data_IF_001627548030
#
_entry.id   IF_001627548030
#
_cell.length_a   1.000
_cell.length_b   1.000
_cell.length_c   1.000
_cell.angle_alpha   90.00
_cell.angle_beta   90.00
_cell.angle_gamma   90.00
#
_symmetry.space_group_name_H-M   'P 1'
#
loop_
_entity.id
_entity.type
_entity.pdbx_description
1 polymer ?
#
# COMPACT_ATOMS: atom_id res chain seq x y z
N UNK A 1 53.43 -22.41 30.75
CA UNK A 1 51.99 -20.88 31.24
C UNK A 1 52.32 -20.15 29.39
N UNK A 2 51.44 -20.22 28.43
CA UNK A 2 51.56 -19.52 27.25
C UNK A 2 50.32 -19.10 26.90
N UNK A 3 49.52 -18.14 26.96
CA UNK A 3 48.22 -18.00 26.53
C UNK A 3 48.16 -17.95 25.08
N UNK A 4 47.33 -18.46 24.36
CA UNK A 4 47.26 -18.75 23.14
C UNK A 4 45.78 -18.63 23.05
N UNK A 5 45.14 -18.00 23.41
CA UNK A 5 43.39 -17.73 22.89
C UNK A 5 43.05 -15.92 23.68
N UNK A 6 43.71 -15.66 22.35
CA UNK A 6 43.09 -13.62 22.25
C UNK A 6 42.93 -13.52 20.65
N UNK A 7 43.51 -14.14 20.03
CA UNK A 7 43.50 -13.44 18.46
C UNK A 7 42.35 -13.50 17.36
N UNK A 8 42.47 -15.24 17.51
CA UNK A 8 41.07 -15.62 16.62
C UNK A 8 39.50 -15.19 17.26
N UNK A 9 39.49 -15.23 18.30
CA UNK A 9 38.21 -14.35 18.61
C UNK A 9 37.39 -12.97 18.09
N UNK A 10 38.61 -12.14 17.80
CA UNK A 10 38.67 -11.18 17.30
C UNK A 10 38.07 -10.51 15.88
N UNK A 11 39.25 -11.48 15.35
CA UNK A 11 38.72 -11.63 13.93
C UNK A 11 36.92 -12.03 13.36
N UNK A 12 36.56 -13.02 13.96
CA UNK A 12 35.13 -13.36 13.97
C UNK A 12 34.44 -12.39 14.33
N UNK A 13 34.52 -11.63 15.41
CA UNK A 13 33.41 -10.56 15.44
C UNK A 13 33.60 -9.10 14.37
N UNK A 14 34.51 -8.71 13.62
CA UNK A 14 35.02 -7.80 12.45
C UNK A 14 34.56 -7.88 11.56
N UNK A 15 33.68 -9.44 11.03
CA UNK A 15 33.25 -10.00 10.06
C UNK A 15 31.46 -9.61 9.97
N UNK A 16 31.22 -9.18 11.13
CA UNK A 16 29.51 -9.56 11.47
C UNK A 16 29.25 -7.52 11.09
N UNK A 17 29.96 -7.09 10.52
CA UNK A 17 29.40 -5.80 10.54
C UNK A 17 29.12 -6.01 8.91
N UNK A 18 28.50 -6.25 8.06
CA UNK A 18 27.55 -5.67 7.11
C UNK A 18 26.42 -5.01 7.28
N UNK A 19 26.89 -3.87 6.58
CA UNK A 19 25.44 -3.18 6.91
C UNK A 19 24.40 -3.40 5.91
N UNK A 20 22.75 -4.10 6.52
CA UNK A 20 21.92 -3.97 5.99
C UNK A 20 21.36 -2.35 5.88
N UNK A 21 21.68 -3.13 3.84
CA UNK A 21 20.77 -1.85 3.35
C UNK A 21 19.46 -2.33 3.17
N UNK A 22 18.58 -1.93 3.85
CA UNK A 22 16.96 -1.97 3.19
C UNK A 22 17.46 -2.12 1.96
N UNK A 23 17.38 -3.01 0.73
CA UNK A 23 17.03 -2.30 -0.71
C UNK A 23 15.56 -1.84 -0.40
N UNK A 24 15.59 -0.61 -1.02
CA UNK A 24 14.08 0.11 -1.11
C UNK A 24 13.47 -0.93 -2.05
N UNK A 25 12.87 -1.99 -1.70
CA UNK A 25 11.82 -2.60 -1.81
C UNK A 25 10.86 -1.16 -2.16
N UNK A 26 10.17 -1.23 -2.78
CA UNK A 26 9.01 0.14 -2.63
C UNK A 26 7.85 -0.86 -2.06
N UNK A 27 7.74 -0.79 -0.69
CA UNK A 27 6.75 -1.07 0.38
C UNK A 27 5.86 -0.16 -0.15
N UNK A 28 5.05 -0.57 -1.62
CA UNK A 28 3.50 0.29 -1.38
C UNK A 28 3.03 -0.41 -0.16
N UNK A 29 2.69 0.60 0.70
CA UNK A 29 2.45 0.73 2.28
C UNK A 29 1.12 -0.25 2.08
N UNK A 30 0.96 -1.02 2.48
CA UNK A 30 -0.41 -1.64 1.78
C UNK A 30 -1.49 -0.88 2.51
N UNK A 31 -1.44 -0.38 4.06
CA UNK A 31 -1.85 0.67 4.38
C UNK A 31 -2.71 1.78 3.29
N UNK A 32 -1.21 2.30 2.55
CA UNK A 32 -1.32 3.60 1.49
C UNK A 32 -1.95 2.55 0.35
N UNK A 33 -1.89 1.32 0.19
CA UNK A 33 -2.96 0.95 -1.25
C UNK A 33 -4.33 0.89 -0.55
N UNK A 34 -4.56 0.26 0.53
CA UNK A 34 -5.74 0.35 0.75
C UNK A 34 -6.32 1.48 1.01
N UNK A 35 -5.64 2.48 1.52
CA UNK A 35 -6.52 4.25 2.02
C UNK A 35 -6.66 4.98 0.81
N UNK A 36 -5.83 4.25 -0.57
CA UNK A 36 -6.06 5.30 -1.81
C UNK A 36 -7.28 4.35 -2.46
N UNK A 37 -7.14 3.24 -2.31
CA UNK A 37 -8.68 2.41 -2.58
C UNK A 37 -9.25 2.86 -2.14
N UNK A 38 -9.96 3.34 -0.70
CA UNK A 38 -11.25 3.87 -0.09
C UNK A 38 -11.16 5.37 -0.75
N UNK A 39 -10.12 5.64 -0.80
CA UNK A 39 -10.25 7.46 -1.32
C UNK A 39 -10.93 7.46 -2.63
N UNK A 40 -10.45 6.78 -3.46
CA UNK A 40 -10.98 6.40 -4.84
C UNK A 40 -12.36 5.91 -4.94
N UNK A 41 -12.80 5.53 -4.30
CA UNK A 41 -14.29 4.73 -4.44
C UNK A 41 -15.09 5.82 -3.55
N UNK A 42 -14.49 6.42 -2.82
CA UNK A 42 -15.13 7.96 -2.11
C UNK A 42 -15.60 8.50 -3.11
N UNK A 43 -14.36 9.44 -3.97
CA UNK A 43 -14.30 10.12 -4.55
C UNK A 43 -15.08 10.27 -6.25
N UNK A 44 -15.06 8.40 -6.84
CA UNK A 44 -15.45 8.41 -7.74
C UNK A 44 -17.36 8.23 -7.34
N UNK A 45 -17.63 8.01 -6.10
CA UNK A 45 -18.85 7.69 -5.59
C UNK A 45 -19.53 8.82 -5.45
N UNK A 46 -18.68 10.21 -5.17
CA UNK A 46 -19.37 11.48 -5.17
C UNK A 46 -19.39 12.04 -6.25
N UNK A 47 -18.79 12.03 -7.07
CA UNK A 47 -18.25 12.58 -8.57
C UNK A 47 -19.33 12.55 -9.48
N UNK A 48 -19.95 10.38 -9.26
CA UNK A 48 -21.30 9.75 -9.60
C UNK A 48 -22.14 10.93 -9.58
N UNK A 49 -22.23 10.69 -8.34
CA UNK A 49 -23.42 11.31 -7.77
C UNK A 49 -23.83 13.02 -7.89
N UNK A 50 -22.89 13.36 -7.87
CA UNK A 50 -23.37 14.88 -8.26
C UNK A 50 -23.29 14.82 -9.63
N UNK A 51 -22.76 14.42 -10.57
CA UNK A 51 -22.98 14.33 -12.09
C UNK A 51 -24.41 13.54 -12.67
N UNK A 52 -24.88 12.68 -12.43
CA UNK A 52 -25.75 11.47 -12.51
C UNK A 52 -27.08 11.71 -11.86
N UNK A 53 -27.01 11.63 -10.38
CA UNK A 53 -27.92 11.47 -9.38
C UNK A 53 -28.29 12.89 -9.08
N UNK A 54 -28.32 13.99 -9.06
CA UNK A 54 -29.37 15.15 -8.88
C UNK A 54 -29.82 15.86 -10.04
N UNK A 55 -29.86 14.78 -11.34
CA UNK A 55 -30.73 15.31 -12.18
C UNK A 55 -31.31 13.83 -12.55
N UNK A 56 -31.22 12.80 -11.46
CA UNK A 56 -31.86 11.33 -11.92
C UNK A 56 -33.15 11.35 -10.93
N UNK A 57 -33.98 10.87 -11.40
CA UNK A 57 -35.37 10.39 -10.72
C UNK A 57 -35.02 8.71 -10.15
N UNK A 58 -33.89 8.20 -10.80
CA UNK A 58 -33.68 6.95 -9.62
C UNK A 58 -33.38 6.55 -8.27
N UNK A 59 -34.29 6.00 -7.78
CA UNK A 59 -33.93 5.97 -6.45
C UNK A 59 -32.82 5.01 -6.20
N UNK A 60 -32.34 4.02 -6.52
CA UNK A 60 -31.31 3.56 -6.98
C UNK A 60 -30.00 4.19 -7.03
N UNK A 61 -29.83 5.16 -7.89
CA UNK A 61 -28.65 6.17 -8.37
C UNK A 61 -27.78 5.94 -7.32
N UNK A 62 -27.75 6.06 -6.29
CA UNK A 62 -26.33 6.10 -5.60
C UNK A 62 -26.10 4.61 -5.33
N UNK A 63 -26.58 3.68 -5.03
CA UNK A 63 -26.23 2.58 -4.95
C UNK A 63 -25.62 1.92 -6.02
N UNK A 64 -26.18 2.38 -7.21
CA UNK A 64 -25.29 2.20 -8.77
C UNK A 64 -23.74 2.57 -8.83
N UNK A 65 -24.14 4.00 -8.40
CA UNK A 65 -22.94 5.10 -8.16
C UNK A 65 -21.58 4.08 -7.24
N UNK A 66 -21.92 4.22 -6.32
CA UNK A 66 -20.88 3.07 -5.34
C UNK A 66 -20.79 2.07 -6.10
N UNK A 67 -21.44 0.84 -6.88
CA UNK A 67 -20.71 -0.12 -7.40
C UNK A 67 -20.06 0.30 -8.82
N UNK A 68 -19.97 1.15 -9.14
CA UNK A 68 -19.80 1.56 -10.50
C UNK A 68 -18.46 2.27 -10.21
N UNK A 69 -18.24 2.87 -8.20
CA UNK A 69 -17.02 3.28 -8.38
C UNK A 69 -16.07 2.67 -7.45
N UNK A 70 -16.74 1.09 -6.90
CA UNK A 70 -16.10 0.00 -6.39
C UNK A 70 -15.33 -0.87 -7.42
N UNK A 71 -16.36 -1.07 -9.03
CA UNK A 71 -15.99 -2.26 -9.99
C UNK A 71 -14.53 -1.36 -10.50
N UNK A 72 -14.46 0.13 -10.75
CA UNK A 72 -13.71 1.00 -11.04
C UNK A 72 -12.42 1.19 -10.75
N UNK A 73 -12.67 1.20 -9.33
CA UNK A 73 -10.97 1.24 -8.47
C UNK A 73 -10.55 -0.03 -8.27
N UNK A 74 -11.36 -0.76 -8.32
CA UNK A 74 -10.52 -2.21 -8.19
C UNK A 74 -10.02 -2.52 -9.65
N UNK A 75 -10.54 -2.32 -10.46
CA UNK A 75 -9.50 -2.52 -11.82
C UNK A 75 -8.26 -1.69 -12.14
N UNK A 76 -8.18 -0.58 -11.34
CA UNK A 76 -6.69 0.35 -11.54
C UNK A 76 -5.99 -0.67 -9.74
N UNK A 77 -5.89 -1.45 -9.23
CA UNK A 77 -5.78 -2.18 -8.75
C UNK A 77 -4.90 -3.70 -9.95
N UNK A 78 -5.56 -3.96 -10.52
CA UNK A 78 -4.94 -5.04 -11.04
C UNK A 78 -4.76 -5.11 -12.34
N UNK A 79 -4.25 -3.89 -12.86
CA UNK A 79 -3.91 -3.34 -13.95
C UNK A 79 -2.28 -3.24 -13.35
#
# INVERSE_FOLDING_TARGET
MKAKLTCASVLLVALYSFPVWAVDDPQVDEGAQQFDQMQCVDDATQNCINDACLNSEEIDCEDNCKKLAQDKCQQQIDE
#
